data_IF_833143055731
#
_entry.id   IF_833143055731
#
_cell.length_a   1.000
_cell.length_b   1.000
_cell.length_c   1.000
_cell.angle_alpha   90.00
_cell.angle_beta   90.00
_cell.angle_gamma   90.00
#
_symmetry.space_group_name_H-M   'P 1'
#
loop_
_entity.id
_entity.type
_entity.pdbx_description
1 polymer ?
#
# COMPACT_ATOMS: atom_id res chain seq x y z
N UNK A 1 -26.87 -6.90 -39.49
CA UNK A 1 -25.95 -6.01 -39.06
C UNK A 1 -26.39 -5.37 -37.45
N UNK A 2 -27.21 -4.58 -37.56
CA UNK A 2 -27.92 -4.19 -36.43
C UNK A 2 -27.76 -5.20 -34.97
N UNK A 3 -28.05 -6.52 -35.11
CA UNK A 3 -28.21 -7.68 -34.34
C UNK A 3 -27.32 -8.04 -33.82
N UNK A 4 -26.23 -8.25 -34.48
CA UNK A 4 -24.47 -8.97 -34.57
C UNK A 4 -24.08 -8.01 -33.86
N UNK A 5 -24.37 -6.41 -34.06
CA UNK A 5 -23.62 -5.39 -33.40
C UNK A 5 -24.09 -5.75 -31.59
N UNK A 6 -25.80 -5.86 -31.56
CA UNK A 6 -26.22 -6.17 -30.37
C UNK A 6 -25.31 -7.22 -29.88
N UNK A 7 -25.29 -8.01 -30.49
CA UNK A 7 -24.71 -9.18 -29.95
C UNK A 7 -23.35 -9.76 -29.54
N UNK A 8 -22.56 -8.72 -29.82
CA UNK A 8 -21.33 -8.62 -29.96
C UNK A 8 -20.86 -7.31 -29.01
N UNK A 9 -21.88 -6.37 -28.48
CA UNK A 9 -21.61 -5.80 -27.69
C UNK A 9 -21.97 -6.62 -26.01
N UNK A 10 -22.91 -7.31 -26.12
CA UNK A 10 -23.34 -7.89 -24.80
C UNK A 10 -22.34 -8.95 -24.44
N UNK A 11 -21.30 -9.94 -25.55
CA UNK A 11 -20.22 -10.72 -25.22
C UNK A 11 -19.29 -9.66 -24.46
N UNK A 12 -18.89 -8.63 -24.82
CA UNK A 12 -17.87 -8.02 -23.94
C UNK A 12 -18.15 -7.81 -22.48
N UNK A 13 -19.63 -7.14 -22.00
CA UNK A 13 -19.81 -7.47 -20.63
C UNK A 13 -19.88 -8.85 -19.86
N UNK A 14 -19.26 -9.52 -20.65
CA UNK A 14 -19.40 -11.07 -19.66
C UNK A 14 -17.69 -10.89 -19.79
N UNK A 15 -16.88 -9.92 -20.01
CA UNK A 15 -15.16 -10.28 -20.22
C UNK A 15 -14.63 -9.68 -19.12
N UNK A 16 -15.35 -8.52 -18.28
CA UNK A 16 -15.14 -7.28 -17.03
C UNK A 16 -14.69 -8.06 -16.26
N UNK A 17 -13.67 -8.41 -15.73
CA UNK A 17 -12.89 -8.55 -13.87
C UNK A 17 -13.00 -7.27 -13.09
N UNK A 18 -13.87 -7.66 -12.36
CA UNK A 18 -14.08 -6.92 -11.16
C UNK A 18 -12.92 -6.82 -9.94
N UNK A 19 -12.94 -5.85 -9.87
CA UNK A 19 -11.28 -5.60 -8.43
C UNK A 19 -9.74 -5.33 -8.79
N UNK A 20 -9.66 -3.95 -9.21
CA UNK A 20 -7.94 -4.01 -9.69
C UNK A 20 -7.60 -3.66 -8.53
N UNK A 21 -6.21 -4.05 -7.92
CA UNK A 21 -5.47 -3.88 -6.87
C UNK A 21 -5.86 -5.51 -5.71
N UNK A 22 -6.04 -4.82 -4.86
CA UNK A 22 -6.33 -6.19 -3.33
C UNK A 22 -7.06 -7.50 -3.96
N UNK A 23 -6.48 -8.35 -3.60
CA UNK A 23 -6.44 -10.05 -4.52
C UNK A 23 -5.98 -10.23 -3.48
N UNK A 24 -6.80 -11.49 -2.57
CA UNK A 24 -6.68 -12.45 -1.76
C UNK A 24 -6.43 -13.67 -2.59
N UNK A 25 -5.56 -14.53 -2.51
CA UNK A 25 -4.98 -15.48 -2.81
C UNK A 25 -5.98 -16.62 -3.05
N UNK A 26 -6.87 -16.92 -3.57
CA UNK A 26 -8.10 -17.68 -3.95
C UNK A 26 -8.58 -18.29 -2.38
N UNK A 27 -8.89 -17.10 -1.81
CA UNK A 27 -9.75 -17.41 -0.29
C UNK A 27 -10.43 -16.63 -0.12
N UNK A 28 -11.89 -16.89 0.29
CA UNK A 28 -13.00 -15.26 0.86
C UNK A 28 -12.43 -15.05 1.85
N UNK A 29 -11.66 -15.45 3.23
CA UNK A 29 -10.94 -15.48 4.01
C UNK A 29 -10.17 -15.75 4.66
N UNK A 30 -9.54 -14.66 5.17
CA UNK A 30 -7.48 -15.04 5.43
C UNK A 30 -7.80 -14.39 6.79
N UNK A 31 -6.71 -14.93 7.13
CA UNK A 31 -6.32 -14.87 9.11
C UNK A 31 -4.36 -13.94 8.88
N UNK A 32 -4.29 -13.00 9.05
CA UNK A 32 -3.28 -12.03 9.01
C UNK A 32 -2.57 -12.01 10.41
N UNK A 33 -1.26 -12.48 10.65
CA UNK A 33 -0.44 -12.35 11.68
C UNK A 33 0.13 -11.08 11.88
N UNK A 34 -0.45 -10.78 13.21
CA UNK A 34 0.14 -9.34 13.45
C UNK A 34 0.46 -9.26 15.01
N UNK A 35 1.56 -7.99 15.11
CA UNK A 35 1.98 -7.63 16.35
C UNK A 35 0.77 -6.26 17.17
N UNK A 36 0.07 -6.52 18.38
CA UNK A 36 -0.53 -5.20 19.24
C UNK A 36 0.57 -4.71 20.12
N UNK A 37 1.08 -3.68 19.79
CA UNK A 37 1.80 -3.00 21.03
C UNK A 37 0.79 -1.71 21.04
N UNK A 38 1.59 -0.98 22.17
CA UNK A 38 0.78 0.27 22.65
C UNK A 38 -0.86 0.39 22.12
N UNK A 39 -1.30 -0.57 21.51
CA UNK A 39 -2.77 -0.13 20.73
C UNK A 39 -2.52 -0.05 19.34
N UNK A 40 -1.42 -0.30 18.74
CA UNK A 40 -1.33 -0.73 17.45
C UNK A 40 -1.08 -1.54 16.56
N UNK A 41 -1.83 -1.85 15.77
CA UNK A 41 -1.57 -3.29 14.50
C UNK A 41 -0.49 -3.04 14.18
N UNK A 42 0.63 -3.97 14.09
CA UNK A 42 1.58 -3.75 12.92
C UNK A 42 1.38 -4.91 12.56
N UNK A 43 1.69 -4.94 11.04
CA UNK A 43 1.38 -6.02 10.38
C UNK A 43 3.16 -6.25 9.57
N UNK A 44 3.95 -7.54 9.45
CA UNK A 44 4.74 -7.52 8.04
C UNK A 44 4.40 -7.25 7.14
N UNK A 45 4.96 -6.72 5.91
CA UNK A 45 4.17 -7.02 4.83
C UNK A 45 6.03 -7.10 3.83
N UNK A 46 6.47 -7.54 2.80
CA UNK A 46 6.45 -7.46 1.67
C UNK A 46 6.46 -6.50 0.65
N UNK A 47 7.22 -5.40 0.95
CA UNK A 47 7.16 -4.50 -0.55
C UNK A 47 8.50 -4.79 -1.65
N UNK A 48 7.93 -5.21 -3.13
CA UNK A 48 8.91 -5.85 -3.84
C UNK A 48 10.59 -5.96 -3.53
N UNK A 49 9.80 -7.74 -2.60
CA UNK A 49 11.00 -8.24 -2.05
C UNK A 49 11.51 -8.13 -0.63
N UNK A 50 11.34 -6.44 0.17
CA UNK A 50 11.65 -6.27 0.90
C UNK A 50 10.76 -6.78 2.34
N UNK A 51 11.18 -7.05 2.86
CA UNK A 51 10.02 -7.25 4.45
C UNK A 51 10.55 -5.91 5.21
N UNK A 52 9.28 -5.45 5.34
CA UNK A 52 8.96 -4.18 6.19
C UNK A 52 7.82 -4.20 7.37
N UNK A 53 7.73 -3.15 8.45
CA UNK A 53 6.89 -3.29 9.47
C UNK A 53 6.02 -2.51 8.77
N UNK A 54 4.58 -2.49 8.92
CA UNK A 54 3.40 -1.33 8.38
C UNK A 54 2.63 -1.12 9.81
N UNK A 55 2.95 0.03 10.57
CA UNK A 55 1.35 0.40 11.06
C UNK A 55 0.16 0.41 10.55
N UNK A 56 -1.01 -0.51 10.52
CA UNK A 56 -2.05 -0.54 9.98
C UNK A 56 -3.24 0.83 10.35
N UNK A 57 -3.73 1.88 9.42
CA UNK A 57 -4.36 2.80 9.87
C UNK A 57 -5.08 3.12 8.74
N UNK A 58 -6.43 3.08 9.52
CA UNK A 58 -7.65 3.31 8.32
C UNK A 58 -7.91 4.80 8.19
N UNK A 59 -7.37 5.50 8.90
CA UNK A 59 -7.29 7.08 9.41
C UNK A 59 -6.56 7.64 8.05
N UNK A 60 -5.85 7.22 6.87
CA UNK A 60 -4.91 7.52 6.35
C UNK A 60 -5.35 6.95 4.81
N UNK A 61 -5.60 7.53 4.00
CA UNK A 61 -5.46 7.31 2.43
C UNK A 61 -4.53 6.51 2.12
N UNK A 62 -3.39 6.61 1.84
CA UNK A 62 -2.43 6.74 1.32
C UNK A 62 -1.40 5.45 1.96
N UNK A 63 -0.85 4.69 1.56
CA UNK A 63 0.42 3.65 1.86
C UNK A 63 1.69 4.58 1.39
N UNK A 64 2.63 4.75 2.83
CA UNK A 64 3.72 5.70 3.09
C UNK A 64 4.98 5.10 3.64
N UNK A 65 5.94 4.98 3.36
CA UNK A 65 7.09 4.95 4.00
C UNK A 65 7.81 5.31 4.32
N UNK A 66 8.73 5.51 5.83
CA UNK A 66 9.26 6.89 6.53
C UNK A 66 11.19 6.24 5.95
N UNK A 67 11.93 7.25 5.57
CA UNK A 67 13.39 7.96 5.65
C UNK A 67 13.80 6.72 4.22
N UNK A 68 15.36 7.36 4.51
CA UNK A 68 16.25 6.33 3.70
C UNK A 68 16.32 4.94 3.20
N UNK A 69 15.22 4.03 4.19
CA UNK A 69 14.93 2.33 4.24
C UNK A 69 14.89 2.43 2.58
N UNK A 70 14.14 3.02 1.58
CA UNK A 70 14.20 2.75 0.24
C UNK A 70 15.15 3.66 -0.68
N UNK A 71 16.21 3.79 -0.84
CA UNK A 71 17.44 3.74 -1.92
C UNK A 71 16.87 2.75 -2.51
N UNK A 72 16.27 1.80 -3.15
CA UNK A 72 16.46 0.41 -3.13
C UNK A 72 14.98 0.40 -4.02
N UNK A 73 13.69 0.93 -3.84
CA UNK A 73 12.71 0.74 -4.73
C UNK A 73 12.79 1.24 -6.06
N UNK A 74 13.33 -0.21 -6.96
CA UNK A 74 13.28 0.65 -8.57
C UNK A 74 12.08 1.38 -9.11
N UNK A 75 11.51 1.86 -8.59
CA UNK A 75 10.40 2.74 -9.92
C UNK A 75 9.68 3.85 -8.70
N UNK A 76 10.80 5.01 -8.39
CA UNK A 76 9.95 6.33 -7.67
C UNK A 76 9.81 7.18 -9.29
N UNK A 77 8.86 7.61 -9.42
CA UNK A 77 8.57 8.12 -10.22
C UNK A 77 7.95 9.96 -10.52
N UNK A 78 7.76 10.31 -9.41
CA UNK A 78 7.53 11.53 -9.41
C UNK A 78 7.85 12.45 -8.09
N UNK A 79 8.30 13.37 -7.67
CA UNK A 79 8.68 14.36 -7.02
C UNK A 79 7.22 15.15 -6.72
N UNK A 80 7.07 14.94 -5.09
CA UNK A 80 5.71 15.81 -4.67
C UNK A 80 6.26 16.05 -3.09
N UNK A 81 5.60 17.50 -3.37
CA UNK A 81 5.60 18.03 -1.42
C UNK A 81 4.06 17.71 -1.19
N UNK A 82 3.75 16.74 -0.14
CA UNK A 82 2.87 15.99 0.42
C UNK A 82 2.59 16.81 2.06
N UNK A 83 0.87 17.36 1.92
CA UNK A 83 0.54 18.44 3.07
C UNK A 83 -0.56 17.16 3.59
N UNK A 84 -0.77 17.30 5.14
CA UNK A 84 -1.71 16.84 6.01
C UNK A 84 -0.74 15.86 7.22
N UNK A 85 0.29 15.62 7.31
CA UNK A 85 1.55 15.17 8.20
C UNK A 85 1.67 15.81 9.79
N UNK A 86 0.48 16.97 9.93
CA UNK A 86 0.79 17.79 11.13
C UNK A 86 1.41 19.05 10.81
N UNK A 87 2.30 19.11 9.53
CA UNK A 87 3.11 20.34 9.12
C UNK A 87 2.31 21.23 8.32
N UNK A 88 2.56 22.31 8.32
CA UNK A 88 2.05 23.61 7.61
C UNK A 88 3.32 23.57 6.45
N UNK A 89 4.67 23.42 6.34
CA UNK A 89 5.14 23.18 4.98
C UNK A 89 4.90 22.23 3.97
N UNK A 90 4.19 20.90 4.29
CA UNK A 90 4.32 19.92 3.83
C UNK A 90 5.66 19.22 4.09
N UNK A 91 5.71 17.78 3.73
CA UNK A 91 6.88 16.94 3.44
C UNK A 91 6.85 16.49 2.56
N UNK A 92 8.37 16.38 2.29
CA UNK A 92 9.05 16.11 0.85
C UNK A 92 9.27 14.63 0.80
N UNK A 93 9.13 14.21 -0.15
CA UNK A 93 9.00 13.06 -0.58
C UNK A 93 8.60 12.22 -2.24
N UNK A 94 8.50 11.05 -2.14
CA UNK A 94 7.98 10.78 -4.16
C UNK A 94 7.19 9.54 -4.25
N UNK A 95 6.37 9.90 -4.98
CA UNK A 95 5.36 8.55 -5.33
C UNK A 95 6.07 7.68 -6.26
N UNK A 96 6.41 6.29 -5.64
CA UNK A 96 6.53 5.30 -6.29
C UNK A 96 5.06 4.82 -6.76
N UNK A 97 4.92 4.04 -7.82
CA UNK A 97 4.04 3.55 -8.93
C UNK A 97 4.39 1.69 -8.58
N UNK A 98 3.40 1.03 -8.92
CA UNK A 98 3.50 -0.44 -9.27
C UNK A 98 4.31 -1.42 -8.56
N UNK A 99 4.23 -0.99 -7.69
CA UNK A 99 5.26 -2.04 -6.10
C UNK A 99 3.92 -3.10 -6.32
N UNK A 100 5.28 -4.24 -5.62
CA UNK A 100 4.28 -5.27 -5.76
C UNK A 100 4.30 -5.72 -3.94
N UNK A 101 3.18 -5.57 -3.60
CA UNK A 101 3.09 -5.75 -1.83
C UNK A 101 2.60 -7.37 -1.65
N UNK A 102 3.22 -8.20 -1.09
CA UNK A 102 2.49 -9.40 -0.52
C UNK A 102 2.25 -9.62 1.34
N UNK A 103 1.27 -9.95 1.59
CA UNK A 103 1.29 -10.10 2.95
C UNK A 103 0.81 -11.48 3.05
N UNK A 104 1.84 -12.25 4.22
CA UNK A 104 1.71 -13.31 4.58
C UNK A 104 1.49 -14.30 3.18
N UNK A 105 1.53 -14.08 2.47
CA UNK A 105 0.80 -15.37 0.79
C UNK A 105 -0.50 -15.09 0.97
N UNK A 106 -0.74 -14.30 2.09
CA UNK A 106 -2.48 -14.49 1.35
C UNK A 106 -3.19 -13.53 0.40
N UNK A 107 -2.42 -11.89 0.57
CA UNK A 107 -2.61 -11.24 0.21
C UNK A 107 -1.71 -10.54 -1.08
N UNK A 108 -2.08 -10.21 -2.29
CA UNK A 108 -1.20 -9.50 -3.06
C UNK A 108 -2.18 -8.30 -3.77
N UNK A 109 -1.26 -7.25 -4.15
CA UNK A 109 -0.91 -5.92 -4.70
C UNK A 109 -0.16 -5.61 -5.93
N UNK A 110 0.00 -5.87 -6.99
CA UNK A 110 0.69 -6.02 -7.85
C UNK A 110 1.09 -4.25 -8.82
N UNK A 111 -0.11 -3.44 -7.96
CA UNK A 111 0.45 -1.90 -8.42
C UNK A 111 -0.20 -1.01 -7.34
N UNK A 112 0.74 -1.42 -6.15
CA UNK A 112 0.47 -0.41 -5.02
C UNK A 112 1.20 0.79 -5.20
N UNK A 113 -0.02 1.90 -4.85
CA UNK A 113 0.97 3.32 -4.88
C UNK A 113 1.46 3.41 -3.77
N UNK A 114 2.91 3.89 -3.65
CA UNK A 114 3.33 4.10 -2.31
C UNK A 114 4.23 5.45 -2.13
N UNK A 115 3.98 6.12 -1.07
CA UNK A 115 4.74 7.73 -0.81
C UNK A 115 5.81 7.45 0.19
N UNK A 116 6.96 8.13 -0.27
CA UNK A 116 8.20 7.30 0.63
C UNK A 116 8.55 9.20 0.79
N UNK A 117 8.70 9.22 2.37
CA UNK A 117 9.00 10.15 2.83
C UNK A 117 10.33 10.63 3.45
N UNK A 118 11.11 11.32 2.92
CA UNK A 118 11.90 11.94 3.00
C UNK A 118 12.49 12.62 4.24
N UNK A 119 13.59 12.37 5.25
CA UNK A 119 13.74 13.18 6.23
C UNK A 119 12.26 13.48 7.25
N UNK A 120 11.69 12.11 7.19
CA UNK A 120 10.12 11.94 7.98
C UNK A 120 10.88 11.26 9.40
N UNK A 121 11.57 12.31 10.39
CA UNK A 121 11.52 11.58 11.72
C UNK A 121 10.25 11.01 12.63
N UNK A 122 10.02 9.92 12.43
CA UNK A 122 8.65 9.77 12.58
C UNK A 122 9.24 8.36 14.24
N UNK A 123 9.07 9.32 15.81
CA UNK A 123 9.82 8.23 16.57
C UNK A 123 9.13 7.22 17.54
N UNK A 124 7.49 6.67 16.37
CA UNK A 124 7.00 5.53 16.73
C UNK A 124 8.00 4.54 17.03
N UNK A 125 8.76 4.25 16.30
CA UNK A 125 9.60 3.12 16.48
C UNK A 125 9.76 3.02 17.85
N UNK A 126 10.67 4.14 18.19
CA UNK A 126 11.44 4.39 19.33
C UNK A 126 10.98 3.95 20.88
N UNK A 127 9.15 4.77 20.50
CA UNK A 127 8.19 4.60 21.53
C UNK A 127 7.75 3.05 21.72
N UNK A 128 7.91 2.89 21.06
CA UNK A 128 6.83 1.60 21.08
C UNK A 128 7.87 -0.06 20.84
N UNK A 129 9.63 0.20 20.54
CA UNK A 129 9.96 -0.94 20.90
C UNK A 129 9.95 -1.76 19.96
N UNK A 130 9.32 -1.59 18.88
CA UNK A 130 9.06 -1.97 17.56
C UNK A 130 10.11 -1.21 16.06
N UNK A 131 10.05 -1.64 15.63
CA UNK A 131 10.79 -0.77 14.26
C UNK A 131 9.51 -0.85 13.20
N UNK A 132 9.01 0.46 12.85
CA UNK A 132 8.49 0.34 12.20
C UNK A 132 8.51 1.60 10.66
N UNK A 133 8.58 0.80 10.01
CA UNK A 133 8.98 1.43 8.05
C UNK A 133 7.91 1.88 7.29
N UNK A 134 6.61 2.35 7.80
CA UNK A 134 5.57 3.06 7.32
C UNK A 134 4.31 2.99 7.78
N UNK A 135 3.45 3.50 6.95
CA UNK A 135 1.94 3.07 7.31
C UNK A 135 1.05 2.72 6.59
N UNK A 136 0.61 1.98 6.34
CA UNK A 136 -0.71 1.52 5.40
C UNK A 136 -1.90 1.56 5.59
N UNK A 137 -2.36 2.61 4.33
CA UNK A 137 -4.13 2.89 4.95
C UNK A 137 -5.28 2.23 4.45
N UNK A 138 -5.86 3.07 3.97
CA UNK A 138 -7.35 2.51 3.52
C UNK A 138 -7.20 1.34 2.04
N UNK A 139 -6.03 1.59 1.51
CA UNK A 139 -6.23 0.81 0.11
C UNK A 139 -5.89 -0.84 0.82
N UNK A 140 -5.67 -0.93 1.96
CA UNK A 140 -5.65 -1.89 2.69
C UNK A 140 -6.91 -3.03 2.88
N UNK A 141 -7.89 -1.86 3.01
CA UNK A 141 -9.16 -2.58 3.47
C UNK A 141 -10.31 -2.62 2.28
#
# INVERSE_FOLDING_TARGET
>A
MKTVFLSLALLCFFMTQGQVGFVLNGKKNVKIPFLFVHNLVIIPVQVNGYMMNFLLDTGVKETMIFGETLKSIDSAVFVNKFQGLGREEGLDGYLSISNHVNIAGVYEDSDQPIYILQNAHIDISTRIGVEVNGIMGSRFF
#
